data_IF_444225327567
#
_entry.id   IF_444225327567
#
_cell.length_a   1.000
_cell.length_b   1.000
_cell.length_c   1.000
_cell.angle_alpha   90.00
_cell.angle_beta   90.00
_cell.angle_gamma   90.00
#
_symmetry.space_group_name_H-M   'P 1'
#
loop_
_entity.id
_entity.type
_entity.pdbx_description
1 polymer ?
#
# COMPACT_ATOMS: atom_id res chain seq x y z
N UNK A 1 -7.76 -8.04 20.56
CA UNK A 1 -8.46 -8.61 19.73
C UNK A 1 -9.52 -7.32 18.82
N UNK A 2 -10.08 -6.10 19.64
CA UNK A 2 -9.94 -4.98 18.99
C UNK A 2 -9.39 -4.54 17.52
N UNK A 3 -8.01 -4.38 17.67
CA UNK A 3 -7.28 -4.20 16.32
C UNK A 3 -7.20 -4.95 15.46
N UNK A 4 -7.19 -6.40 15.78
CA UNK A 4 -7.21 -7.33 14.82
C UNK A 4 -8.59 -7.50 13.80
N UNK A 5 -9.48 -7.47 14.44
CA UNK A 5 -10.98 -6.80 13.62
C UNK A 5 -10.88 -5.72 12.86
N UNK A 6 -10.35 -4.67 13.63
CA UNK A 6 -10.15 -3.29 12.61
C UNK A 6 -9.49 -3.81 11.53
N UNK A 7 -8.37 -4.19 11.31
CA UNK A 7 -7.42 -4.75 10.35
C UNK A 7 -8.43 -5.50 9.49
N UNK A 8 -9.10 -6.81 9.82
CA UNK A 8 -9.94 -7.27 9.05
C UNK A 8 -11.44 -6.57 8.46
N UNK A 9 -11.73 -4.83 8.83
CA UNK A 9 -12.47 -4.19 8.59
C UNK A 9 -12.02 -3.63 7.19
N UNK A 10 -10.43 -3.15 7.00
CA UNK A 10 -10.17 -2.52 6.48
C UNK A 10 -9.41 -3.46 5.13
N UNK A 11 -9.31 -4.75 5.21
CA UNK A 11 -9.36 -5.86 4.27
C UNK A 11 -10.45 -5.74 3.66
N UNK A 12 -11.65 -6.17 4.47
CA UNK A 12 -12.76 -5.98 3.72
C UNK A 12 -12.96 -4.71 2.96
N UNK A 13 -12.74 -3.93 3.24
CA UNK A 13 -13.01 -2.38 2.61
C UNK A 13 -12.28 -2.37 0.95
N UNK A 14 -10.97 -3.35 1.03
CA UNK A 14 -9.64 -2.98 0.16
C UNK A 14 -10.94 -3.78 -1.25
N UNK A 15 -11.37 -4.68 -0.76
CA UNK A 15 -12.56 -5.38 -1.54
C UNK A 15 -13.13 -4.80 -2.31
N UNK A 16 -13.46 -3.55 -2.11
CA UNK A 16 -14.65 -2.53 -2.58
C UNK A 16 -13.74 -1.63 -3.83
N UNK A 17 -12.52 -1.36 -3.57
CA UNK A 17 -12.27 -0.54 -4.58
C UNK A 17 -10.57 -1.13 -4.92
N UNK A 18 -10.39 -2.42 -4.69
CA UNK A 18 -9.11 -3.37 -5.32
C UNK A 18 -10.19 -4.68 -6.10
N UNK A 19 -9.36 -4.85 -7.36
CA UNK A 19 -9.02 -6.08 -7.56
C UNK A 19 -7.88 -7.09 -7.46
N UNK A 20 -7.87 -7.91 -6.18
CA UNK A 20 -6.81 -8.06 -6.01
C UNK A 20 -6.28 -9.57 -7.17
N UNK A 21 -6.96 -10.18 -7.53
CA UNK A 21 -6.50 -11.45 -8.24
C UNK A 21 -6.28 -10.75 -9.08
N UNK A 22 -6.34 -9.18 -10.16
CA UNK A 22 -5.58 -8.95 -11.23
C UNK A 22 -4.02 -8.20 -11.02
N UNK A 23 -4.16 -7.71 -9.26
CA UNK A 23 -2.97 -7.35 -9.15
C UNK A 23 -1.79 -8.43 -9.09
N UNK A 24 -2.39 -9.49 -8.93
CA UNK A 24 -1.83 -10.89 -8.34
C UNK A 24 -1.13 -11.55 -10.03
N UNK A 25 -2.20 -11.36 -10.76
CA UNK A 25 -1.58 -11.50 -12.49
C UNK A 25 -0.38 -10.23 -12.88
N UNK A 26 -0.70 -9.26 -12.65
CA UNK A 26 0.10 -8.31 -12.95
C UNK A 26 1.48 -8.53 -12.38
N UNK A 27 1.81 -9.19 -10.67
CA UNK A 27 2.79 -9.25 -10.22
C UNK A 27 3.31 -10.57 -10.64
N UNK A 28 2.71 -11.65 -11.18
CA UNK A 28 3.20 -12.75 -12.14
C UNK A 28 3.78 -12.71 -13.31
N UNK A 29 3.53 -11.49 -14.23
CA UNK A 29 3.44 -10.72 -15.20
C UNK A 29 2.83 -12.00 -16.25
N UNK A 30 1.39 -12.04 -15.71
CA UNK A 30 0.58 -12.64 -16.95
C UNK A 30 0.00 -11.74 -17.79
N UNK A 31 0.24 -11.81 -19.01
CA UNK A 31 -0.92 -11.43 -19.93
C UNK A 31 -0.22 -9.71 -19.83
N UNK A 32 1.48 -9.56 -19.54
CA UNK A 32 1.72 -7.92 -19.36
C UNK A 32 2.70 -8.01 -20.70
N UNK A 33 2.62 -7.24 -21.75
CA UNK A 33 3.87 -7.09 -22.86
C UNK A 33 4.88 -6.33 -22.53
N UNK A 34 5.22 -5.49 -21.56
CA UNK A 34 5.74 -4.83 -21.11
C UNK A 34 5.79 -3.06 -21.20
N UNK A 35 4.31 -2.62 -22.23
CA UNK A 35 3.94 -1.24 -22.39
C UNK A 35 3.45 -0.82 -21.64
N UNK A 36 3.76 0.43 -21.58
CA UNK A 36 3.48 1.57 -20.34
C UNK A 36 1.81 1.64 -20.52
N UNK A 37 1.50 1.87 -21.95
CA UNK A 37 -0.37 1.74 -21.88
C UNK A 37 -1.03 0.92 -21.61
N UNK A 38 -0.41 -0.58 -21.37
CA UNK A 38 -0.69 -1.61 -21.14
C UNK A 38 -0.82 -1.62 -19.54
N UNK A 39 0.02 -1.47 -18.96
CA UNK A 39 0.02 -1.19 -17.59
C UNK A 39 -0.67 -0.22 -16.87
N UNK A 40 -1.03 0.93 -17.87
CA UNK A 40 -1.83 1.75 -16.87
C UNK A 40 -3.71 1.24 -17.36
N UNK A 41 -3.82 0.58 -18.03
CA UNK A 41 -5.07 0.01 -18.68
C UNK A 41 -5.12 -1.09 -17.07
N UNK A 42 -4.20 -2.25 -17.58
CA UNK A 42 -4.02 -3.15 -16.18
C UNK A 42 -4.18 -2.43 -14.78
N UNK A 43 -3.51 -1.58 -14.60
CA UNK A 43 -4.02 -0.57 -13.18
C UNK A 43 -5.17 -0.23 -12.95
N UNK A 44 -5.87 0.55 -13.64
CA UNK A 44 -7.09 0.46 -13.52
C UNK A 44 -8.22 -0.47 -13.53
N UNK A 45 -7.44 -1.62 -13.57
CA UNK A 45 -8.42 -2.72 -13.54
C UNK A 45 -8.48 -2.94 -11.88
N UNK A 46 -6.60 -3.01 -11.76
CA UNK A 46 -6.08 -2.98 -10.35
C UNK A 46 -7.49 -2.42 -8.79
N UNK A 47 -7.47 -1.28 -9.16
CA UNK A 47 -7.07 -0.51 -8.48
C UNK A 47 -8.58 0.34 -8.83
N UNK A 48 -9.62 0.55 -8.44
CA UNK A 48 -11.04 1.53 -8.53
C UNK A 48 -10.72 3.29 -8.05
N UNK A 49 -10.41 3.25 -6.80
CA UNK A 49 -10.23 4.28 -6.41
C UNK A 49 -8.71 4.12 -5.27
N UNK A 50 -7.69 5.20 -5.71
CA UNK A 50 -6.23 5.02 -5.44
C UNK A 50 -6.52 5.82 -3.75
N UNK A 51 -6.90 6.51 -3.70
CA UNK A 51 -7.17 7.60 -2.05
C UNK A 51 -7.58 6.72 -1.30
N UNK A 52 -8.78 5.87 -1.20
CA UNK A 52 -9.47 5.00 -0.35
C UNK A 52 -8.43 3.61 -0.41
N UNK A 53 -7.64 3.31 -1.52
CA UNK A 53 -6.76 1.53 -1.49
C UNK A 53 -5.59 1.95 -0.56
N UNK A 54 -5.25 3.39 -0.68
CA UNK A 54 -4.15 3.56 0.44
C UNK A 54 -3.92 3.76 1.41
N UNK A 55 -5.94 5.22 1.65
CA UNK A 55 -5.96 4.82 3.31
C UNK A 55 -6.20 3.66 4.21
N UNK A 56 -6.91 2.65 3.07
CA UNK A 56 -6.73 1.09 4.26
C UNK A 56 -5.68 0.50 3.91
N UNK A 57 -4.72 0.90 3.06
CA UNK A 57 -3.49 0.42 3.47
C UNK A 57 -2.47 1.07 4.30
N UNK A 58 -2.72 1.90 4.75
CA UNK A 58 -2.25 2.67 5.90
C UNK A 58 -2.77 2.49 7.09
N UNK A 59 -3.90 2.58 7.09
CA UNK A 59 -4.46 1.98 8.44
C UNK A 59 -4.13 0.54 9.09
N UNK A 60 -4.02 -0.26 7.90
CA UNK A 60 -3.64 -1.38 8.23
C UNK A 60 -1.94 -1.53 8.99
N UNK A 61 -1.32 -1.00 8.31
CA UNK A 61 -0.18 -0.54 8.82
C UNK A 61 0.10 0.02 10.08
N UNK A 62 -0.91 0.79 10.03
CA UNK A 62 -1.28 1.73 11.99
C UNK A 62 -1.62 0.16 12.78
N UNK A 63 -2.63 -0.08 12.40
CA UNK A 63 -2.66 -0.95 13.42
C UNK A 63 -2.12 -2.35 13.96
N UNK A 64 -1.43 -2.65 12.33
CA UNK A 64 -0.85 -4.13 12.95
C UNK A 64 0.64 -3.65 13.62
N UNK A 65 1.17 -2.21 13.32
CA UNK A 65 2.40 -2.24 14.31
C UNK A 65 2.22 -1.44 16.00
N UNK A 66 0.06 -0.75 16.12
CA UNK A 66 0.15 -0.77 17.08
C UNK A 66 -0.34 -2.12 18.50
N UNK A 67 -0.01 -3.46 17.29
CA UNK A 67 -0.24 -4.62 18.49
C UNK A 67 1.22 -4.93 18.47
N UNK A 68 1.29 -5.10 19.87
CA UNK A 68 2.59 -5.84 20.44
C UNK A 68 3.18 -7.23 19.69
N UNK A 69 4.05 -7.63 19.35
CA UNK A 69 4.67 -8.42 18.26
C UNK A 69 4.14 -10.27 18.77
N UNK A 70 4.14 -10.57 20.23
CA UNK A 70 3.55 -11.25 20.51
C UNK A 70 2.29 -12.11 20.56
N UNK A 71 1.32 -10.87 20.23
CA UNK A 71 -0.07 -11.04 20.32
C UNK A 71 -0.31 -10.58 18.40
N UNK A 72 0.34 -10.45 17.68
CA UNK A 72 -0.11 -10.33 16.26
C UNK A 72 -0.77 -11.61 15.44
N UNK A 73 -2.36 -11.16 15.32
CA UNK A 73 -2.73 -12.73 14.38
C UNK A 73 -1.79 -13.84 13.87
N UNK A 74 -1.82 -14.78 13.43
CA UNK A 74 -0.50 -15.75 12.83
C UNK A 74 -1.10 -15.32 11.30
N UNK A 75 -2.36 -14.67 10.53
CA UNK A 75 -2.14 -13.73 9.43
C UNK A 75 -1.81 -12.81 8.86
N UNK A 76 -1.13 -11.92 9.96
CA UNK A 76 -0.59 -10.87 9.87
C UNK A 76 -0.01 -9.76 8.57
N UNK A 77 1.21 -11.54 8.54
CA UNK A 77 1.76 -11.42 7.61
C UNK A 77 1.10 -11.21 5.95
N UNK A 78 0.28 -11.97 5.99
CA UNK A 78 -1.09 -12.03 5.11
C UNK A 78 -1.59 -10.77 4.68
N UNK A 79 -2.14 -10.19 5.66
CA UNK A 79 -2.43 -8.67 5.68
C UNK A 79 -1.55 -7.56 4.76
N UNK A 80 0.09 -7.69 5.59
CA UNK A 80 1.35 -7.08 4.88
C UNK A 80 1.42 -7.32 3.79
N UNK A 81 1.33 -8.48 3.12
CA UNK A 81 1.17 -9.03 1.59
C UNK A 81 0.28 -8.13 0.53
N UNK A 82 -1.12 -8.14 0.80
CA UNK A 82 -2.17 -7.82 0.38
C UNK A 82 -1.50 -5.88 0.74
N UNK A 83 -1.13 -5.53 1.00
CA UNK A 83 -0.61 -4.03 1.34
C UNK A 83 0.56 -4.10 0.31
N UNK A 84 1.43 -4.54 0.70
CA UNK A 84 2.35 -4.41 -0.67
C UNK A 84 2.03 -4.87 -1.54
N UNK A 85 1.56 -5.49 -2.35
CA UNK A 85 0.81 -5.61 -3.53
C UNK A 85 -0.29 -4.30 -4.22
N UNK A 86 -1.10 -4.02 -3.62
CA UNK A 86 -1.70 -2.67 -3.73
C UNK A 86 -1.09 -1.59 -3.72
N UNK A 87 -0.03 -1.44 -2.87
CA UNK A 87 0.52 -0.03 -2.93
C UNK A 87 2.07 0.21 -4.01
N UNK A 88 2.32 -1.16 -3.93
CA UNK A 88 3.26 -1.62 -4.93
C UNK A 88 2.25 -1.24 -6.75
N UNK A 89 1.72 -1.86 -7.02
CA UNK A 89 0.79 -1.96 -7.85
C UNK A 89 0.86 -0.09 -8.24
N UNK A 90 0.02 0.58 -7.47
CA UNK A 90 0.01 2.02 -7.72
C UNK A 90 1.24 2.64 -7.79
N UNK A 91 2.28 2.27 -7.39
CA UNK A 91 3.64 2.95 -7.72
C UNK A 91 4.31 2.73 -9.14
N UNK A 92 3.51 1.82 -9.66
CA UNK A 92 3.54 1.65 -11.20
C UNK A 92 3.59 2.76 -12.09
N UNK A 93 2.41 3.42 -11.71
CA UNK A 93 2.17 4.56 -12.50
C UNK A 93 2.53 5.57 -12.11
N UNK A 94 3.40 6.22 -11.24
CA UNK A 94 3.17 7.15 -10.56
C UNK A 94 3.70 8.00 -11.31
N UNK A 95 4.93 7.92 -12.23
CA UNK A 95 5.30 9.02 -13.58
C UNK A 95 4.43 9.87 -14.08
N UNK A 96 2.75 9.61 -14.08
CA UNK A 96 1.75 10.08 -14.59
C UNK A 96 1.30 11.31 -13.48
N UNK A 97 1.35 10.75 -12.69
CA UNK A 97 0.73 11.72 -11.21
C UNK A 97 1.59 12.74 -11.21
N UNK A 98 2.70 13.41 -11.67
CA UNK A 98 3.89 13.88 -11.79
C UNK A 98 3.79 14.94 -12.96
N UNK A 99 3.19 14.21 -14.06
CA UNK A 99 3.25 15.42 -15.71
C UNK A 99 2.23 15.65 -15.53
N UNK A 100 2.89 17.39 -15.88
CA UNK A 100 1.79 18.29 -15.45
C UNK A 100 0.08 18.75 -16.81
N UNK A 101 -1.01 17.89 -16.67
CA UNK A 101 -2.26 18.32 -17.15
C UNK A 101 -2.15 20.00 -17.03
N UNK A 102 -1.68 20.60 -18.17
CA UNK A 102 -2.50 22.18 -18.10
C UNK A 102 -2.77 22.81 -17.26
N UNK A 103 -2.32 23.67 -16.67
CA UNK A 103 -2.44 25.11 -16.71
C UNK A 103 -3.05 26.11 -15.41
N UNK A 104 -3.29 25.03 -14.42
CA UNK A 104 -3.84 25.56 -13.37
C UNK A 104 -3.06 24.64 -11.87
N UNK A 105 -2.47 24.76 -11.39
CA UNK A 105 -1.64 23.99 -10.25
C UNK A 105 -2.69 23.46 -9.04
N UNK A 106 -3.07 22.13 -8.61
CA UNK A 106 -3.16 21.97 -7.42
C UNK A 106 -1.89 21.81 -6.74
N UNK A 107 -1.48 23.11 -5.72
CA UNK A 107 -0.21 22.86 -4.69
C UNK A 107 -0.52 21.32 -4.52
N UNK A 108 0.89 20.48 -4.60
CA UNK A 108 0.65 19.00 -3.65
C UNK A 108 0.03 19.75 -2.68
N UNK A 109 -0.45 19.00 -1.95
CA UNK A 109 -0.72 19.45 -0.21
C UNK A 109 0.53 18.71 0.58
N UNK A 110 0.46 19.17 1.75
CA UNK A 110 1.43 18.95 2.41
C UNK A 110 1.43 17.26 2.30
N UNK A 111 3.06 16.62 2.52
CA UNK A 111 3.23 15.07 2.91
C UNK A 111 2.59 14.85 4.10
N UNK A 112 2.32 13.68 4.41
CA UNK A 112 1.64 12.69 5.57
C UNK A 112 1.72 11.35 5.69
N UNK A 113 2.10 11.36 6.73
CA UNK A 113 2.06 10.26 7.05
C UNK A 113 0.86 9.26 7.53
N UNK A 114 0.41 8.52 6.47
CA UNK A 114 -1.15 7.32 6.13
C UNK A 114 -1.09 6.58 6.91
N UNK A 115 0.19 5.64 7.66
CA UNK A 115 0.18 4.83 8.28
C UNK A 115 0.47 5.33 10.12
N UNK A 116 1.03 6.53 10.18
CA UNK A 116 0.84 7.20 11.58
C UNK A 116 -0.74 7.90 11.77
N UNK A 117 -0.89 7.85 11.01
CA UNK A 117 -2.81 8.89 11.66
C UNK A 117 -4.26 8.40 11.48
N UNK A 118 -4.95 8.89 12.26
CA UNK A 118 -6.32 7.96 12.53
C UNK A 118 -6.89 8.51 11.53
N UNK A 119 -8.28 7.80 11.37
CA UNK A 119 -8.86 7.76 10.15
C UNK A 119 -9.76 9.21 10.16
N UNK A 120 -10.09 9.77 11.83
CA UNK A 120 -10.76 11.01 11.65
C UNK A 120 -9.72 12.62 11.69
N UNK A 121 -8.26 12.28 11.13
CA UNK A 121 -7.15 13.45 11.50
C UNK A 121 -7.74 14.42 10.40
N UNK A 122 -7.52 15.76 10.01
CA UNK A 122 -7.53 16.51 9.06
C UNK A 122 -6.82 16.01 7.98
N UNK A 123 -5.61 15.92 7.76
CA UNK A 123 -4.99 15.52 6.83
C UNK A 123 -5.30 14.60 5.76
N UNK A 124 -5.97 13.72 6.92
CA UNK A 124 -6.99 11.90 6.20
C UNK A 124 -8.06 12.26 6.01
N UNK A 125 -8.66 13.21 6.13
CA UNK A 125 -10.24 13.39 5.45
C UNK A 125 -10.00 14.32 3.96
N UNK A 126 -8.86 15.10 4.42
CA UNK A 126 -8.69 16.57 3.08
C UNK A 126 -8.10 15.35 1.94
N UNK A 127 -7.51 14.60 2.35
CA UNK A 127 -6.72 13.49 1.25
C UNK A 127 -8.46 12.84 0.89
N UNK A 128 -9.17 11.83 1.33
CA UNK A 128 -10.12 11.06 0.89
C UNK A 128 -11.29 12.28 0.23
N UNK A 129 -11.41 13.10 0.76
CA UNK A 129 -13.07 13.84 0.97
C UNK A 129 -12.05 14.90 -0.64
N UNK A 130 -10.69 15.43 -0.83
CA UNK A 130 -10.67 16.85 -2.13
C UNK A 130 -9.25 16.23 -2.55
N UNK A 131 -8.77 15.22 -2.57
CA UNK A 131 -7.96 14.44 -3.33
C UNK A 131 -6.86 15.12 -2.77
N UNK A 132 -6.52 16.13 -1.87
CA UNK A 132 -5.20 17.06 -1.73
C UNK A 132 -4.10 16.66 -0.67
N UNK A 133 -2.93 16.17 -0.72
CA UNK A 133 -1.99 15.98 -0.14
C UNK A 133 -1.14 14.90 -0.51
N UNK A 134 0.55 14.87 -0.22
CA UNK A 134 1.18 12.93 -0.92
C UNK A 134 1.04 12.26 0.78
N UNK A 135 0.56 11.48 0.49
CA UNK A 135 0.59 10.21 1.44
C UNK A 135 1.92 9.85 1.26
N UNK A 136 2.43 9.14 2.35
CA UNK A 136 4.05 8.03 2.67
C UNK A 136 3.60 7.46 3.83
N UNK A 137 4.86 6.46 3.79
CA UNK A 137 5.20 5.61 4.68
C UNK A 137 5.88 5.53 5.97
N UNK A 138 5.52 5.28 7.16
CA UNK A 138 6.90 5.54 8.45
C UNK A 138 7.65 4.58 8.53
N UNK A 139 9.08 4.73 8.81
CA UNK A 139 9.80 3.34 9.03
C UNK A 139 9.81 3.95 10.69
N UNK A 140 10.64 2.55 10.84
CA UNK A 140 10.46 2.32 12.33
C UNK A 140 11.78 3.19 12.81
N UNK A 141 12.28 3.96 12.59
CA UNK A 141 12.87 4.81 12.92
C UNK A 141 12.23 6.21 12.91
N UNK A 142 11.14 6.60 12.88
CA UNK A 142 10.15 7.43 12.40
C UNK A 142 10.51 8.67 11.11
N UNK A 143 11.49 7.97 10.19
CA UNK A 143 11.66 8.63 8.80
C UNK A 143 10.40 8.25 7.92
N UNK A 144 10.17 9.03 6.88
CA UNK A 144 9.06 8.94 5.82
C UNK A 144 10.03 8.05 4.46
N UNK A 145 8.75 7.55 3.77
CA UNK A 145 9.26 6.70 2.56
C UNK A 145 8.35 7.17 1.61
N UNK A 146 8.46 7.69 0.54
CA UNK A 146 7.32 8.03 -0.68
C UNK A 146 7.25 6.67 -1.04
N UNK A 147 5.86 6.67 -1.60
CA UNK A 147 5.48 5.64 -2.46
C UNK A 147 5.35 5.30 -4.04
N UNK A 148 6.76 6.62 -4.09
CA UNK A 148 6.92 6.32 -5.86
C UNK A 148 7.41 6.04 -6.37
N UNK A 149 7.81 4.61 -5.82
CA UNK A 149 9.12 3.26 -6.25
C UNK A 149 8.58 2.36 -5.86
N UNK A 150 8.10 1.55 -6.84
CA UNK A 150 7.79 -0.27 -6.76
C UNK A 150 8.57 -0.26 -5.31
N UNK A 151 9.89 -0.99 -6.20
CA UNK A 151 11.32 -1.33 -5.09
C UNK A 151 11.39 -0.69 -3.66
N UNK A 152 10.88 0.48 -3.27
CA UNK A 152 10.72 0.89 -1.93
C UNK A 152 9.86 0.66 -1.04
N UNK A 153 8.62 0.94 -2.22
CA UNK A 153 7.73 -0.04 -1.39
C UNK A 153 7.61 -1.53 -1.21
N UNK A 154 8.17 -2.05 -1.83
CA UNK A 154 8.22 -3.56 -1.60
C UNK A 154 9.24 -4.24 -0.46
N UNK A 155 10.52 -3.07 -0.27
CA UNK A 155 11.66 -3.87 0.63
C UNK A 155 10.83 -3.03 1.65
N UNK A 156 9.81 -1.97 2.00
CA UNK A 156 9.77 -1.85 3.13
C UNK A 156 9.23 -1.89 3.69
N UNK A 157 7.80 -3.06 3.29
CA UNK A 157 7.01 -4.23 3.47
C UNK A 157 7.75 -5.61 4.06
N UNK A 158 8.60 -5.78 3.08
CA UNK A 158 9.74 -6.68 3.49
C UNK A 158 10.29 -6.39 5.30
N UNK A 159 10.89 -5.29 5.49
CA UNK A 159 11.32 -4.51 6.49
C UNK A 159 10.38 -4.88 7.48
N UNK A 160 9.11 -4.50 7.54
CA UNK A 160 8.06 -4.99 8.48
C UNK A 160 7.36 -6.14 8.51
N UNK A 161 7.55 -7.02 7.94
CA UNK A 161 7.46 -8.68 7.82
C UNK A 161 8.36 -8.78 8.76
N UNK A 162 9.33 -8.71 8.85
CA UNK A 162 10.86 -8.89 9.80
C UNK A 162 10.80 -8.02 10.92
N UNK A 163 10.19 -7.21 11.23
CA UNK A 163 9.34 -6.79 12.44
C UNK A 163 9.11 -7.62 13.50
N UNK A 164 8.54 -8.73 13.00
CA UNK A 164 7.34 -9.72 13.61
C UNK A 164 7.92 -11.04 14.05
N UNK A 165 7.41 -12.12 14.71
CA UNK A 165 7.83 -13.59 14.70
C UNK A 165 7.81 -13.97 13.84
N UNK A 166 8.75 -14.81 13.10
CA UNK A 166 9.41 -15.52 12.45
C UNK A 166 8.14 -16.29 12.47
N UNK A 167 7.48 -16.86 11.08
CA UNK A 167 6.88 -18.32 10.89
C UNK A 167 7.01 -19.10 9.69
N UNK A 168 6.71 -19.90 9.06
CA UNK A 168 6.75 -20.63 8.17
C UNK A 168 5.80 -19.73 7.16
N UNK A 169 4.42 -19.27 7.22
CA UNK A 169 3.87 -18.26 6.71
C UNK A 169 4.11 -17.22 6.54
N UNK A 170 5.05 -16.35 7.29
CA UNK A 170 5.89 -14.49 7.55
C UNK A 170 7.04 -15.07 6.13
N UNK A 171 7.96 -16.09 6.47
CA UNK A 171 8.80 -16.26 5.51
C UNK A 171 8.39 -16.67 4.16
N UNK A 172 7.13 -17.31 3.93
CA UNK A 172 6.91 -17.62 2.79
C UNK A 172 6.51 -16.43 2.08
N UNK A 173 5.55 -15.03 2.72
CA UNK A 173 5.37 -13.87 2.02
C UNK A 173 6.35 -13.03 2.01
N UNK A 174 7.37 -13.09 2.99
CA UNK A 174 8.91 -12.34 2.62
C UNK A 174 9.29 -12.54 1.25
N UNK A 175 9.63 -13.99 1.24
CA UNK A 175 10.09 -14.67 0.10
C UNK A 175 9.37 -14.54 -1.33
N UNK A 176 8.04 -13.92 -1.02
CA UNK A 176 7.19 -13.65 -2.46
C UNK A 176 7.55 -12.67 -2.84
N UNK A 177 7.81 -10.92 -1.47
CA UNK A 177 7.76 -9.66 -1.97
C UNK A 177 9.42 -9.83 -2.14
N UNK A 178 10.38 -10.34 -1.69
CA UNK A 178 12.23 -10.28 -2.28
C UNK A 178 11.95 -11.01 -3.93
N UNK A 179 11.78 -11.62 -4.33
CA UNK A 179 10.94 -12.40 -5.62
C UNK A 179 10.86 -11.57 -6.63
N UNK A 180 9.39 -10.75 -6.24
CA UNK A 180 9.00 -9.57 -6.64
C UNK A 180 9.96 -8.08 -6.95
N UNK A 181 10.25 -8.23 -5.89
CA UNK A 181 11.34 -6.69 -5.45
C UNK A 181 12.60 -7.02 -6.52
N UNK A 182 13.12 -8.48 -7.11
CA UNK A 182 13.80 -8.52 -8.17
C UNK A 182 13.66 -8.40 -9.69
N UNK A 183 12.42 -8.09 -9.90
CA UNK A 183 12.27 -8.33 -11.10
C UNK A 183 12.26 -9.94 -12.18
#
# INVERSE_FOLDING_TARGET
MMQANLVMFHLISLNAVTNFPEIERLARREGFDGTYQQLVWIHKRCISDVEEAVFHCGQIFRLIRSMPRSIRPPWWSGAIYRVALILWTDSLTHNESITPSNGLFPVPGPSFAVDALHAEHPLIVRYLSKREGIPCLTKRDGSQITMDHAFRVLSHCIDVIDEGVATRFSDGIRNKLERLARG
#
